data_IF_340442869426
#
_entry.id   IF_340442869426
#
_cell.length_a   1.000
_cell.length_b   1.000
_cell.length_c   1.000
_cell.angle_alpha   90.00
_cell.angle_beta   90.00
_cell.angle_gamma   90.00
#
_symmetry.space_group_name_H-M   'P 1'
#
loop_
_entity.id
_entity.type
_entity.pdbx_description
1 polymer ?
#
# COMPACT_ATOMS: atom_id res chain seq x y z
N UNK A 1 18.70 8.79 -9.61
CA UNK A 1 17.63 8.10 -10.39
C UNK A 1 17.04 7.25 -9.40
N UNK A 2 15.72 7.07 -9.22
CA UNK A 2 15.33 5.93 -8.83
C UNK A 2 14.47 4.86 -9.08
N UNK A 3 15.38 3.38 -9.45
CA UNK A 3 14.87 2.36 -10.30
C UNK A 3 14.01 1.72 -10.19
N UNK A 4 13.35 0.97 -10.81
CA UNK A 4 12.32 -0.16 -10.02
C UNK A 4 12.76 -1.65 -10.87
N UNK A 5 13.01 -2.42 -9.49
CA UNK A 5 13.61 -3.31 -9.82
C UNK A 5 12.67 -4.39 -9.74
N UNK A 6 11.41 -4.51 -9.28
CA UNK A 6 10.18 -4.97 -9.31
C UNK A 6 9.21 -4.66 -8.95
N UNK A 7 7.84 -5.29 -9.62
CA UNK A 7 6.51 -4.74 -9.30
C UNK A 7 5.68 -5.92 -8.86
N UNK A 8 4.97 -5.48 -8.30
CA UNK A 8 3.78 -6.46 -8.27
C UNK A 8 2.55 -6.12 -7.67
N UNK A 9 1.33 -6.53 -8.77
CA UNK A 9 0.04 -5.84 -8.11
C UNK A 9 -1.32 -7.09 -8.02
N UNK A 10 -2.32 -6.66 -7.47
CA UNK A 10 -3.30 -7.67 -7.51
C UNK A 10 -4.61 -6.72 -7.02
N UNK A 11 -6.04 -7.07 -7.66
CA UNK A 11 -7.03 -6.55 -7.56
C UNK A 11 -7.85 -6.77 -8.03
N UNK A 12 -9.08 -6.07 -8.44
CA UNK A 12 -10.18 -6.02 -9.23
C UNK A 12 -9.35 -6.80 -10.71
N UNK A 13 -10.14 -7.30 -11.44
CA UNK A 13 -9.61 -7.43 -13.04
C UNK A 13 -9.73 -6.13 -13.84
N UNK A 14 -10.60 -5.39 -13.47
CA UNK A 14 -10.04 -3.69 -14.46
C UNK A 14 -8.82 -3.29 -14.25
N UNK A 15 -8.14 -3.17 -12.64
CA UNK A 15 -7.19 -2.52 -12.72
C UNK A 15 -6.12 -2.78 -13.65
N UNK A 16 -5.65 -1.65 -13.78
CA UNK A 16 -4.46 -1.94 -14.88
C UNK A 16 -2.85 -2.90 -14.43
N UNK A 17 -2.86 -3.88 -15.23
CA UNK A 17 -1.68 -4.47 -14.91
C UNK A 17 -1.39 -5.64 -13.57
N UNK A 18 -3.30 -5.79 -13.14
CA UNK A 18 -3.25 -5.91 -11.49
C UNK A 18 -3.43 -7.43 -11.70
N UNK A 19 -2.91 -8.42 -11.29
CA UNK A 19 -3.59 -9.93 -11.31
C UNK A 19 -4.58 -9.46 -10.33
N UNK A 20 -5.40 -10.93 -10.96
CA UNK A 20 -6.43 -10.92 -10.31
C UNK A 20 -6.32 -11.53 -8.93
N UNK A 21 -7.12 -10.61 -8.13
CA UNK A 21 -7.00 -11.31 -6.65
C UNK A 21 -7.72 -12.53 -6.32
N UNK A 22 -6.62 -13.46 -5.99
CA UNK A 22 -7.21 -14.79 -6.48
C UNK A 22 -7.32 -15.27 -4.56
N UNK A 23 -8.79 -15.30 -4.06
CA UNK A 23 -8.44 -16.10 -2.47
C UNK A 23 -7.59 -17.38 -2.14
N UNK A 24 -7.50 -18.26 -3.41
CA UNK A 24 -6.55 -19.74 -3.65
C UNK A 24 -4.96 -19.07 -3.08
N UNK A 25 -4.72 -18.13 -3.79
CA UNK A 25 -3.26 -17.53 -3.55
C UNK A 25 -3.26 -17.16 -2.43
N UNK A 26 -4.03 -16.04 -2.16
CA UNK A 26 -3.96 -15.67 -0.58
C UNK A 26 -4.01 -16.71 0.42
N UNK A 27 -5.23 -17.88 0.25
CA UNK A 27 -4.73 -18.86 0.88
C UNK A 27 -3.34 -19.66 0.91
N UNK A 28 -2.49 -19.55 0.36
CA UNK A 28 -1.32 -20.30 0.22
C UNK A 28 -0.61 -19.18 1.02
N UNK A 29 -0.23 -17.76 0.65
CA UNK A 29 0.22 -17.42 1.17
C UNK A 29 -0.09 -16.93 2.87
N UNK A 30 -1.18 -17.14 2.95
CA UNK A 30 -1.13 -17.03 4.46
C UNK A 30 -0.82 -18.61 5.61
N UNK A 31 -0.34 -19.24 4.57
CA UNK A 31 0.21 -20.89 5.19
C UNK A 31 1.41 -20.98 5.05
N UNK A 32 2.09 -20.35 4.21
CA UNK A 32 3.36 -20.01 3.68
C UNK A 32 3.93 -19.09 5.16
N UNK A 33 3.90 -18.26 5.57
CA UNK A 33 3.96 -17.25 6.20
C UNK A 33 3.62 -16.80 7.33
N UNK A 34 2.62 -18.21 7.58
CA UNK A 34 2.21 -18.66 9.24
C UNK A 34 1.19 -17.27 9.34
N UNK A 35 0.22 -16.44 8.91
CA UNK A 35 -0.43 -15.27 8.74
C UNK A 35 -1.85 -15.47 9.57
N UNK A 36 -2.15 -17.14 10.59
CA UNK A 36 -3.06 -17.47 10.96
C UNK A 36 -4.02 -16.38 11.57
N UNK A 37 -2.85 -15.69 12.35
CA UNK A 37 -4.13 -14.26 13.27
C UNK A 37 -4.09 -13.32 12.34
N UNK A 38 -3.36 -12.76 10.99
CA UNK A 38 -3.39 -11.54 10.37
C UNK A 38 -4.72 -11.38 9.93
N UNK A 39 -5.52 -10.30 10.27
CA UNK A 39 -6.66 -9.62 8.94
C UNK A 39 -6.30 -9.53 7.56
N UNK A 40 -7.52 -9.11 6.91
CA UNK A 40 -7.39 -9.17 5.42
C UNK A 40 -6.78 -8.43 4.95
N UNK A 41 -6.77 -7.15 5.15
CA UNK A 41 -5.63 -6.29 5.31
C UNK A 41 -4.01 -6.33 5.14
N UNK A 42 -3.40 -6.92 6.26
CA UNK A 42 -2.05 -7.57 6.18
C UNK A 42 -1.85 -8.49 5.70
N UNK A 43 -3.08 -9.56 5.37
CA UNK A 43 -2.69 -10.67 4.14
C UNK A 43 -2.58 -10.05 2.73
N UNK A 44 -3.19 -8.98 2.36
CA UNK A 44 -3.44 -8.24 0.78
C UNK A 44 -1.90 -7.85 1.09
N UNK A 45 -1.09 -7.10 1.88
CA UNK A 45 -0.09 -6.16 1.85
C UNK A 45 1.15 -7.09 2.05
N UNK A 46 0.96 -8.39 3.05
CA UNK A 46 2.37 -9.35 2.97
C UNK A 46 2.15 -10.25 1.37
N UNK A 47 0.70 -10.26 1.01
CA UNK A 47 0.97 -11.00 0.06
C UNK A 47 1.36 -9.70 -1.16
N UNK A 48 1.34 -8.93 -1.82
CA UNK A 48 2.02 -7.59 -2.54
C UNK A 48 3.28 -7.93 -2.38
N UNK A 49 3.71 -7.88 -0.93
CA UNK A 49 5.56 -8.22 -0.42
C UNK A 49 6.22 -9.13 -1.03
N UNK A 50 5.19 -10.23 -0.60
CA UNK A 50 6.30 -11.43 -1.13
C UNK A 50 6.30 -11.83 -2.15
N UNK A 51 5.25 -11.07 -3.20
CA UNK A 51 5.45 -11.88 -4.81
C UNK A 51 6.33 -10.61 -5.54
N UNK A 52 6.38 -9.46 -5.06
CA UNK A 52 7.47 -8.31 -5.61
C UNK A 52 8.98 -8.83 -5.12
N UNK A 53 9.10 -9.45 -3.93
CA UNK A 53 10.62 -9.77 -3.48
C UNK A 53 10.62 -10.92 -4.33
N UNK A 54 9.76 -11.34 -5.20
CA UNK A 54 10.29 -12.88 -5.73
C UNK A 54 11.80 -12.73 -6.50
N UNK A 55 12.78 -13.74 -6.11
CA UNK A 55 14.13 -14.15 -6.71
C UNK A 55 14.94 -12.97 -6.51
N UNK A 56 14.54 -11.96 -5.26
CA UNK A 56 15.20 -10.85 -4.96
C UNK A 56 15.48 -10.77 -3.04
N UNK A 57 17.19 -10.64 -3.16
CA UNK A 57 17.24 -10.74 -1.62
C UNK A 57 17.12 -9.56 -0.92
N UNK A 58 16.17 -9.67 0.09
CA UNK A 58 15.43 -7.91 1.04
C UNK A 58 15.87 -8.34 1.91
N UNK A 59 16.33 -9.39 2.52
CA UNK A 59 16.22 -9.79 4.57
C UNK A 59 17.04 -8.41 4.60
N UNK A 60 17.09 -8.41 6.03
CA UNK A 60 18.34 -8.04 6.65
C UNK A 60 18.05 -6.19 6.35
N UNK A 61 19.38 -5.69 7.15
CA UNK A 61 19.37 -4.52 6.96
C UNK A 61 19.21 -3.26 5.90
N UNK A 62 19.67 -3.91 4.72
CA UNK A 62 19.09 -3.01 3.94
C UNK A 62 17.99 -3.26 2.83
N UNK A 63 17.00 -3.08 3.00
CA UNK A 63 15.96 -3.26 2.42
C UNK A 63 14.85 -2.18 3.70
N UNK A 64 14.86 -0.81 3.02
CA UNK A 64 13.08 0.18 4.01
C UNK A 64 11.92 -0.70 3.49
N UNK A 65 11.15 -0.27 4.17
CA UNK A 65 9.84 -1.37 4.17
C UNK A 65 8.91 0.56 4.56
N UNK A 66 8.08 0.53 2.90
CA UNK A 66 7.18 1.86 3.56
C UNK A 66 5.83 1.22 3.34
N UNK A 67 4.67 1.31 4.21
CA UNK A 67 3.29 0.92 3.63
C UNK A 67 2.50 1.84 3.50
N UNK A 68 1.82 2.24 2.65
CA UNK A 68 0.83 2.79 2.65
C UNK A 68 -0.78 2.88 2.49
N UNK A 69 -1.72 3.92 2.88
CA UNK A 69 -3.11 3.07 2.78
C UNK A 69 -4.28 4.62 3.11
N UNK A 70 -4.90 4.65 2.83
CA UNK A 70 -6.06 5.77 2.89
C UNK A 70 -6.80 5.00 4.10
N UNK A 71 -7.49 4.06 4.00
CA UNK A 71 -8.54 3.41 5.21
C UNK A 71 -7.72 2.52 6.17
N UNK A 72 -6.79 2.13 6.03
CA UNK A 72 -6.29 1.02 6.69
C UNK A 72 -6.79 -0.17 7.26
N UNK A 73 -6.53 -0.94 8.45
CA UNK A 73 -7.14 -2.41 8.31
C UNK A 73 -8.67 -2.22 9.06
N UNK A 74 -9.19 -1.23 8.99
CA UNK A 74 -10.45 -0.45 9.20
C UNK A 74 -11.91 -1.75 9.48
N UNK A 75 -11.81 -2.73 8.83
CA UNK A 75 -12.51 -4.01 9.07
C UNK A 75 -12.45 -4.46 10.74
N UNK A 76 -10.90 -4.51 10.99
CA UNK A 76 -10.45 -4.86 12.30
C UNK A 76 -10.39 -4.20 13.10
N UNK A 77 -10.36 -2.41 12.78
CA UNK A 77 -10.56 -1.36 13.48
C UNK A 77 -11.75 -1.43 13.91
N UNK A 78 -13.06 -1.21 13.36
CA UNK A 78 -14.15 -1.29 13.42
C UNK A 78 -14.75 -2.46 14.74
N UNK A 79 -14.07 -3.58 14.51
CA UNK A 79 -14.27 -4.87 15.33
C UNK A 79 -13.54 -5.00 16.73
N UNK A 80 -12.57 -3.94 16.89
CA UNK A 80 -11.63 -3.61 17.90
C UNK A 80 -12.98 -2.80 19.12
N UNK A 81 -13.62 -1.47 17.95
CA UNK A 81 -14.16 -0.50 18.64
C UNK A 81 -15.36 -1.50 19.63
N UNK A 82 -15.78 -2.32 18.71
CA UNK A 82 -16.91 -2.89 18.93
C UNK A 82 -16.60 -4.00 20.55
N UNK A 83 -15.85 -4.60 19.88
CA UNK A 83 -15.11 -5.40 21.49
C UNK A 83 -15.09 -4.14 22.47
N UNK A 84 -14.19 -3.23 22.40
CA UNK A 84 -14.63 -2.34 23.36
C UNK A 84 -15.92 -1.78 24.28
N UNK A 85 -16.85 -1.91 23.50
CA UNK A 85 -17.98 -1.58 23.58
C UNK A 85 -18.78 -2.12 24.43
N UNK A 86 -19.02 -3.51 23.88
CA UNK A 86 -19.56 -4.68 24.04
C UNK A 86 -18.98 -5.57 25.47
N UNK A 87 -17.90 -5.36 25.69
CA UNK A 87 -17.24 -6.27 26.54
C UNK A 87 -16.58 -5.61 27.49
N UNK A 88 -16.54 -5.72 28.82
CA UNK A 88 -15.65 -5.63 29.92
C UNK A 88 -14.24 -5.96 29.44
N UNK A 89 -13.12 -5.37 29.64
CA UNK A 89 -11.74 -4.85 29.53
C UNK A 89 -10.83 -6.33 29.61
N UNK A 90 -11.28 -7.13 30.29
CA UNK A 90 -10.89 -8.04 30.38
C UNK A 90 -10.92 -9.23 29.43
N UNK A 91 -12.05 -9.33 28.46
CA UNK A 91 -12.60 -10.09 27.42
C UNK A 91 -12.17 -9.72 26.13
N UNK A 92 -11.65 -8.48 25.96
CA UNK A 92 -11.32 -7.86 25.00
C UNK A 92 -9.83 -8.79 24.07
N UNK A 93 -10.22 -8.93 23.14
CA UNK A 93 -8.76 -9.58 22.20
C UNK A 93 -7.36 -8.82 22.37
N UNK A 94 -6.51 -9.00 23.31
CA UNK A 94 -5.04 -8.39 22.43
C UNK A 94 -4.71 -8.06 21.26
N UNK A 95 -4.75 -9.48 21.22
CA UNK A 95 -3.91 -9.70 19.34
C UNK A 95 -5.02 -8.85 18.44
N UNK A 96 -6.68 -8.60 18.77
CA UNK A 96 -7.26 -7.86 17.52
C UNK A 96 -6.77 -6.22 17.42
N UNK A 97 -6.58 -5.79 18.74
CA UNK A 97 -5.92 -4.84 18.97
C UNK A 97 -5.12 -4.43 18.61
N UNK A 98 -4.26 -5.15 18.39
CA UNK A 98 -2.58 -5.47 17.74
C UNK A 98 -2.62 -4.85 16.39
N UNK A 99 -3.71 -5.83 15.42
CA UNK A 99 -3.73 -5.13 14.27
C UNK A 99 -5.01 -4.62 13.32
N UNK A 100 -5.55 -3.83 14.92
CA UNK A 100 -6.51 -2.46 14.25
C UNK A 100 -5.45 -1.43 13.82
N UNK A 101 -4.23 -1.25 14.26
CA UNK A 101 -3.22 -0.47 13.90
C UNK A 101 -2.45 -0.28 12.52
N UNK A 102 -2.32 0.87 11.54
CA UNK A 102 -2.09 0.75 10.34
C UNK A 102 -0.74 0.40 9.94
N UNK A 103 0.36 0.51 11.53
CA UNK A 103 1.89 -0.39 11.12
C UNK A 103 1.50 -1.82 11.54
N UNK A 104 0.80 -2.33 11.58
CA UNK A 104 0.56 -3.99 12.08
C UNK A 104 1.15 -4.76 10.81
N UNK A 105 0.77 -4.14 9.42
CA UNK A 105 0.80 -4.49 8.15
C UNK A 105 2.09 -4.88 8.11
N UNK A 106 3.02 -3.48 7.83
CA UNK A 106 4.56 -3.53 7.81
C UNK A 106 5.72 -4.60 8.71
N UNK A 107 5.09 -4.66 9.75
CA UNK A 107 5.25 -5.77 10.89
C UNK A 107 5.88 -7.23 10.33
N UNK A 108 4.55 -7.49 9.91
CA UNK A 108 4.08 -8.42 9.47
C UNK A 108 5.01 -8.85 8.16
N UNK A 109 5.25 -7.56 7.01
CA UNK A 109 5.93 -7.62 5.71
C UNK A 109 7.72 -7.69 6.38
N UNK A 110 7.78 -7.17 7.42
CA UNK A 110 9.20 -7.52 8.05
C UNK A 110 9.59 -8.92 8.59
N UNK A 111 8.68 -9.73 9.18
CA UNK A 111 8.51 -10.84 9.73
C UNK A 111 8.75 -12.10 8.78
N UNK A 112 8.15 -11.73 7.53
CA UNK A 112 8.02 -12.35 6.42
C UNK A 112 8.96 -12.88 5.52
N UNK A 113 10.00 -11.67 5.33
CA UNK A 113 10.78 -11.50 4.61
C UNK A 113 12.03 -11.27 5.23
N UNK A 114 12.22 -10.86 6.49
CA UNK A 114 13.01 -10.69 7.49
C UNK A 114 13.88 -9.66 7.23
N UNK A 115 12.83 -8.60 6.90
CA UNK A 115 13.49 -7.38 6.94
C UNK A 115 13.72 -6.42 8.41
N UNK A 116 14.73 -5.77 8.02
CA UNK A 116 15.51 -5.09 9.33
C UNK A 116 15.82 -3.71 9.27
N UNK A 117 15.43 -3.77 8.24
CA UNK A 117 15.94 -1.92 7.72
C UNK A 117 14.75 -0.68 8.25
N UNK A 118 14.61 0.69 7.64
CA UNK A 118 13.76 1.40 8.04
C UNK A 118 12.00 0.85 7.67
N UNK A 119 11.42 1.36 8.49
CA UNK A 119 9.78 0.21 8.47
C UNK A 119 9.04 1.29 9.10
N UNK A 120 8.46 1.95 8.08
CA UNK A 120 7.53 2.99 7.95
C UNK A 120 6.32 2.91 7.61
N UNK A 121 5.07 3.47 8.19
CA UNK A 121 3.45 2.70 7.64
C UNK A 121 2.99 4.54 7.27
N UNK A 122 2.76 5.10 6.24
CA UNK A 122 1.68 6.55 6.13
C UNK A 122 0.21 5.80 5.88
N UNK A 123 -0.50 7.10 6.34
CA UNK A 123 -1.64 6.85 5.94
C UNK A 123 -2.28 8.22 5.73
N UNK A 124 -2.68 8.16 4.72
CA UNK A 124 -3.22 9.53 4.00
C UNK A 124 -4.01 8.75 2.45
N UNK A 125 -4.79 10.17 2.05
CA UNK A 125 -5.84 9.66 1.01
C UNK A 125 -4.95 9.93 -0.72
N UNK A 126 -4.96 11.45 -1.19
CA UNK A 126 -5.06 11.76 -2.36
C UNK A 126 -3.14 11.76 -3.04
N UNK A 127 -2.09 12.04 -2.04
CA UNK A 127 -0.86 12.01 -2.37
C UNK A 127 -0.07 11.11 -1.51
N UNK A 128 -0.85 9.83 -1.08
CA UNK A 128 -0.21 8.93 -0.24
C UNK A 128 0.77 8.16 -0.78
N UNK A 129 0.55 7.51 -1.85
CA UNK A 129 1.58 6.82 -3.03
C UNK A 129 2.82 7.84 -3.47
N UNK A 130 2.25 9.37 -3.44
CA UNK A 130 3.60 9.97 -3.95
C UNK A 130 4.46 10.20 -2.70
N UNK A 131 4.16 10.67 -1.68
CA UNK A 131 4.85 10.42 0.25
C UNK A 131 5.29 9.54 0.44
N UNK A 132 5.02 8.17 0.23
CA UNK A 132 5.75 6.83 0.26
C UNK A 132 6.34 7.13 -0.53
N UNK A 133 6.26 7.19 -2.14
CA UNK A 133 7.85 7.05 -2.70
C UNK A 133 8.66 8.53 -2.55
N UNK A 134 8.48 9.41 -2.28
CA UNK A 134 9.45 10.29 -1.68
C UNK A 134 10.13 10.13 -0.20
N UNK A 135 9.36 9.61 0.52
CA UNK A 135 10.11 8.76 1.60
C UNK A 135 11.14 7.50 1.32
N UNK A 136 10.45 6.88 0.58
CA UNK A 136 11.50 5.70 0.35
C UNK A 136 12.78 6.35 -0.58
N UNK A 137 12.45 7.29 -1.68
CA UNK A 137 13.35 7.89 -2.31
C UNK A 137 14.42 8.71 -1.18
N UNK A 138 13.93 9.34 -0.04
CA UNK A 138 14.58 9.88 1.15
C UNK A 138 15.55 9.79 1.79
N UNK A 139 14.91 8.00 2.15
CA UNK A 139 15.87 6.85 3.06
C UNK A 139 17.11 6.20 2.14
N UNK A 140 16.68 6.04 0.57
CA UNK A 140 17.46 6.07 -0.60
C UNK A 140 19.28 6.55 -0.68
N UNK A 141 18.45 7.34 -0.85
CA UNK A 141 19.45 9.07 -1.23
C UNK A 141 20.30 9.16 0.37
N UNK A 142 19.50 8.90 0.97
CA UNK A 142 20.30 9.29 2.47
C UNK A 142 21.46 7.96 3.09
N UNK A 143 21.28 6.83 1.95
CA UNK A 143 22.11 5.60 2.32
C UNK A 143 21.53 5.02 3.51
N UNK A 144 20.31 5.21 4.32
CA UNK A 144 19.68 4.14 4.94
C UNK A 144 19.30 3.05 4.48
N UNK A 145 18.92 2.59 3.17
CA UNK A 145 19.14 1.14 2.76
C UNK A 145 19.89 1.38 1.30
N UNK A 146 19.90 0.03 0.72
CA UNK A 146 20.36 0.09 -0.35
C UNK A 146 19.24 -0.29 -1.51
N UNK A 147 17.85 -0.84 -0.95
CA UNK A 147 16.05 -0.46 -1.82
C UNK A 147 15.43 -0.34 -0.58
N UNK A 148 13.98 0.16 -1.60
CA UNK A 148 12.89 0.59 -0.64
C UNK A 148 11.73 -0.75 -1.00
N UNK A 149 11.20 -1.06 -0.36
CA UNK A 149 10.13 -1.79 -0.43
C UNK A 149 8.76 -1.33 -0.22
N UNK A 150 8.20 -0.50 -1.18
CA UNK A 150 7.00 0.31 -1.04
C UNK A 150 5.82 -0.16 -1.57
N UNK A 151 4.43 -0.18 -0.66
CA UNK A 151 3.29 -1.18 -0.80
C UNK A 151 2.36 -0.40 -0.39
N UNK A 152 1.12 -0.10 -1.52
CA UNK A 152 -0.02 0.31 -1.04
C UNK A 152 -0.91 -0.42 -0.98
N UNK A 153 -1.99 -0.53 -0.12
CA UNK A 153 -3.34 -0.91 -0.06
C UNK A 153 -4.56 -1.11 0.51
N UNK A 154 -5.48 -1.33 -0.24
CA UNK A 154 -6.69 -1.13 0.67
C UNK A 154 -7.55 -2.98 0.88
N UNK A 155 -8.16 -2.72 1.70
CA UNK A 155 -9.39 -3.82 2.08
C UNK A 155 -10.83 -3.48 1.89
N UNK A 156 -11.60 -4.20 1.06
CA UNK A 156 -13.24 -4.11 1.23
C UNK A 156 -13.81 -4.48 2.80
N UNK A 157 -13.98 -3.72 2.86
CA UNK A 157 -15.12 -3.19 4.59
C UNK A 157 -15.93 -1.91 4.52
N UNK A 158 -16.60 -1.20 5.51
CA UNK A 158 -17.26 -0.55 5.56
C UNK A 158 -17.19 0.83 5.04
N UNK A 159 -16.33 1.30 5.40
CA UNK A 159 -15.66 2.43 5.32
C UNK A 159 -15.66 2.45 3.36
N UNK A 160 -14.86 1.80 2.68
CA UNK A 160 -15.03 1.65 1.66
C UNK A 160 -15.77 1.11 0.63
N UNK A 161 -16.80 0.22 1.14
CA UNK A 161 -18.17 -0.12 0.61
C UNK A 161 -19.67 1.09 0.45
N UNK A 162 -19.23 2.18 1.24
CA UNK A 162 -20.15 3.29 1.70
C UNK A 162 -19.14 4.91 1.18
N UNK A 163 -18.23 4.85 1.43
CA UNK A 163 -17.30 6.08 1.09
C UNK A 163 -17.94 6.74 -0.85
N UNK A 164 -18.53 6.00 -1.65
CA UNK A 164 -19.18 6.64 -2.87
C UNK A 164 -20.41 7.09 -2.29
N UNK A 165 -21.08 6.80 -1.74
CA UNK A 165 -22.81 7.06 -0.82
C UNK A 165 -22.25 8.54 0.10
N UNK A 166 -21.21 8.35 0.94
CA UNK A 166 -20.96 8.76 1.96
C UNK A 166 -20.63 10.52 1.77
N UNK A 167 -19.55 10.37 0.30
CA UNK A 167 -18.65 11.48 -0.33
C UNK A 167 -18.81 11.30 -1.63
N UNK A 168 -19.79 11.34 -2.34
CA UNK A 168 -20.66 11.14 -3.87
C UNK A 168 -19.04 12.14 -4.81
N UNK A 169 -19.16 13.04 -4.00
CA UNK A 169 -18.15 14.40 -4.60
C UNK A 169 -16.52 13.96 -5.10
N UNK A 170 -16.14 13.41 -3.53
CA UNK A 170 -14.89 12.56 -3.36
C UNK A 170 -14.54 11.12 -3.86
N UNK A 171 -15.38 10.26 -3.75
CA UNK A 171 -15.20 9.29 -4.40
C UNK A 171 -16.69 8.65 -5.46
N UNK A 172 -16.58 8.32 -7.14
CA UNK A 172 -17.07 8.74 -8.01
C UNK A 172 -17.64 6.77 -7.79
N UNK A 173 -16.87 6.13 -7.10
CA UNK A 173 -17.24 4.48 -6.76
C UNK A 173 -16.62 4.30 -5.98
N UNK A 174 -17.27 3.13 -5.38
CA UNK A 174 -16.86 2.37 -4.59
C UNK A 174 -14.77 1.78 -4.50
N UNK A 175 -14.63 2.51 -3.40
CA UNK A 175 -12.83 2.10 -3.45
C UNK A 175 -12.53 0.80 -3.79
N UNK A 176 -11.86 0.40 -4.46
CA UNK A 176 -11.16 -1.54 -4.59
C UNK A 176 -10.46 -1.80 -3.66
N UNK A 177 -10.82 -3.27 -3.73
CA UNK A 177 -9.39 -3.78 -2.66
C UNK A 177 -8.37 -4.42 -3.29
N UNK A 178 -7.42 -4.53 -3.06
CA UNK A 178 -5.82 -5.33 -3.48
C UNK A 178 -5.01 -4.58 -2.91
N UNK A 179 -3.45 -4.93 -3.59
CA UNK A 179 -2.55 -4.23 -2.77
C UNK A 179 -1.24 -4.33 -4.51
N UNK A 180 -0.52 -3.26 -4.29
CA UNK A 180 0.74 -2.99 -5.14
C UNK A 180 1.69 -2.73 -4.07
N UNK A 181 2.75 -3.76 -4.78
CA UNK A 181 3.67 -3.72 -4.02
C UNK A 181 5.08 -3.02 -5.11
N UNK A 182 6.08 -2.45 -4.70
CA UNK A 182 7.13 -1.68 -5.81
C UNK A 182 8.83 -1.72 -4.74
N UNK A 183 9.05 -2.18 -5.82
CA UNK A 183 10.68 -2.65 -5.12
C UNK A 183 11.66 -1.79 -5.78
N UNK A 184 12.45 -0.60 -4.93
CA UNK A 184 12.66 0.37 -5.50
C UNK A 184 14.40 0.23 -5.20
N UNK A 185 15.59 1.18 -5.88
CA UNK A 185 16.64 1.16 -5.82
C UNK A 185 17.58 2.64 -6.64
N UNK A 186 18.17 2.68 -6.20
CA UNK A 186 19.50 3.49 -7.41
C UNK A 186 20.44 3.14 -8.20
N UNK A 187 20.27 1.54 -8.03
CA UNK A 187 21.35 0.91 -8.53
C UNK A 187 20.80 0.79 -10.20
N UNK A 188 21.52 1.28 -11.21
CA UNK A 188 21.38 1.07 -12.42
C UNK A 188 20.81 -0.87 -12.97
N UNK A 189 21.72 -1.35 -12.27
CA UNK A 189 22.04 -2.47 -12.88
C UNK A 189 20.51 -3.77 -12.18
N UNK A 190 20.01 -2.73 -11.07
CA UNK A 190 18.87 -3.32 -10.47
C UNK A 190 17.12 -3.05 -11.70
N UNK A 191 17.74 -2.42 -12.31
CA UNK A 191 16.40 -1.62 -13.43
C UNK A 191 15.97 -3.06 -14.36
N UNK A 192 14.90 -3.14 -14.13
CA UNK A 192 13.77 -4.18 -14.60
C UNK A 192 12.47 -3.28 -15.42
N UNK A 193 11.98 -2.64 -14.68
CA UNK A 193 11.18 -1.46 -15.11
C UNK A 193 10.90 -0.43 -15.24
N UNK A 194 12.16 0.43 -15.88
CA UNK A 194 12.22 1.72 -15.82
C UNK A 194 12.55 2.84 -14.53
N UNK A 195 12.53 4.08 -15.03
CA UNK A 195 13.18 4.99 -14.04
C UNK A 195 11.81 5.47 -13.65
N UNK A 196 11.30 6.07 -12.33
CA UNK A 196 10.62 6.38 -11.46
C UNK A 196 10.57 7.48 -10.94
N UNK A 197 9.96 8.82 -12.04
CA UNK A 197 10.50 10.24 -11.39
C UNK A 197 9.15 11.09 -10.62
N UNK A 198 9.45 11.52 -9.56
CA UNK A 198 8.36 12.29 -8.83
C UNK A 198 8.61 13.59 -9.41
N UNK A 199 7.08 13.91 -9.87
CA UNK A 199 6.74 14.98 -10.43
C UNK A 199 6.02 15.94 -9.03
N UNK A 200 6.71 16.98 -8.58
CA UNK A 200 6.04 17.82 -7.25
C UNK A 200 5.36 19.21 -8.02
N UNK A 201 4.75 18.90 -9.26
CA UNK A 201 3.73 20.29 -9.90
C UNK A 201 2.28 19.36 -9.40
N UNK A 202 1.59 20.34 -8.93
CA UNK A 202 0.31 19.83 -8.27
C UNK A 202 -0.64 19.74 -9.58
N UNK A 203 -0.93 18.35 -9.53
CA UNK A 203 -2.03 18.31 -10.68
C UNK A 203 -3.80 17.89 -9.95
N UNK A 204 -4.33 18.37 -10.37
CA UNK A 204 -5.90 17.84 -10.63
C UNK A 204 -6.20 17.04 -10.95
N UNK A 205 -7.15 16.54 -10.62
CA UNK A 205 -7.78 15.39 -11.54
C UNK A 205 -8.87 14.20 -10.34
N UNK A 206 -9.41 13.33 -11.02
CA UNK A 206 -10.71 12.37 -10.54
C UNK A 206 -10.07 11.89 -8.99
N UNK A 207 -10.62 11.63 -8.01
CA UNK A 207 -10.60 11.20 -7.13
C UNK A 207 -9.64 9.89 -7.10
N UNK A 208 -9.38 9.41 -5.72
CA UNK A 208 -8.46 7.98 -5.25
C UNK A 208 -9.37 7.17 -6.20
N UNK A 209 -8.29 6.42 -7.11
CA UNK A 209 -9.31 4.74 -8.32
C UNK A 209 -8.39 4.02 -7.70
N UNK A 210 -7.13 3.68 -7.45
CA UNK A 210 -6.56 2.42 -6.48
C UNK A 210 -5.41 2.83 -5.53
N UNK A 211 -5.95 1.91 -4.35
CA UNK A 211 -4.81 1.86 -3.34
C UNK A 211 -4.04 3.79 -2.74
N UNK A 212 -4.78 4.30 -3.44
CA UNK A 212 -3.79 6.04 -3.11
C UNK A 212 -2.98 6.58 -4.69
N UNK A 213 -3.73 5.71 -5.69
CA UNK A 213 -2.52 6.10 -6.72
C UNK A 213 -3.40 6.68 -7.54
N UNK A 214 -3.06 7.52 -8.84
CA UNK A 214 -3.91 7.38 -9.97
C UNK A 214 -4.12 6.31 -10.92
N UNK A 215 -5.11 6.40 -11.84
CA UNK A 215 -5.44 5.61 -12.83
C UNK A 215 -4.17 5.66 -14.05
N UNK A 216 -3.55 6.75 -14.66
CA UNK A 216 -2.93 6.89 -15.33
C UNK A 216 -1.17 6.23 -14.72
N UNK A 217 -0.81 6.15 -13.70
CA UNK A 217 0.21 5.72 -12.87
C UNK A 217 0.38 4.45 -12.82
N UNK A 218 -0.74 3.66 -12.29
CA UNK A 218 -1.06 2.20 -12.66
C UNK A 218 -0.97 1.15 -13.96
N UNK A 219 -2.09 1.93 -14.98
CA UNK A 219 -1.91 1.69 -16.84
C UNK A 219 -0.04 2.21 -17.02
N UNK A 220 0.77 2.87 -16.43
CA UNK A 220 2.28 3.39 -16.51
C UNK A 220 3.16 2.51 -16.20
N UNK A 221 2.86 1.92 -14.94
CA UNK A 221 3.19 0.61 -14.25
C UNK A 221 3.05 -0.94 -14.87
N UNK A 222 1.74 -0.92 -15.48
CA UNK A 222 1.68 -2.23 -16.64
C UNK A 222 2.59 -2.06 -17.19
N UNK A 223 2.62 -1.26 -18.18
CA UNK A 223 3.46 -1.20 -19.31
C UNK A 223 4.81 -0.72 -19.57
N UNK A 224 5.16 -0.82 -17.87
CA UNK A 224 6.11 -0.54 -17.36
C UNK A 224 7.70 -1.70 -17.84
N UNK A 225 8.81 -1.06 -18.62
CA UNK A 225 10.22 -2.18 -19.13
C UNK A 225 11.40 -1.51 -18.83
N UNK A 226 12.28 -2.49 -19.18
CA UNK A 226 13.99 -1.39 -18.49
C UNK A 226 14.18 -0.68 -19.99
N UNK A 227 14.22 0.55 -19.42
CA UNK A 227 14.62 2.04 -20.04
C UNK A 227 13.35 3.15 -20.61
N UNK A 228 12.16 2.61 -20.09
CA UNK A 228 11.08 3.41 -19.73
C UNK A 228 11.12 4.58 -18.44
N UNK A 229 10.38 5.60 -18.49
CA UNK A 229 10.43 6.50 -17.74
C UNK A 229 9.06 6.84 -17.17
N UNK A 230 8.52 6.63 -16.10
CA UNK A 230 7.57 6.51 -15.34
C UNK A 230 7.52 7.85 -14.65
N UNK A 231 5.98 8.41 -14.66
CA UNK A 231 6.30 9.61 -13.70
C UNK A 231 4.90 9.48 -13.15
N UNK A 232 5.28 9.51 -11.46
CA UNK A 232 4.20 9.95 -10.15
C UNK A 232 3.99 11.77 -10.22
N UNK A 233 2.95 12.48 -10.74
CA UNK A 233 2.62 13.92 -10.52
C UNK A 233 2.08 13.34 -8.77
N UNK A 234 1.92 15.05 -8.01
CA UNK A 234 1.83 15.53 -7.12
C UNK A 234 0.36 15.37 -7.18
N UNK A 235 -0.74 15.16 -6.16
CA UNK A 235 -1.82 15.52 -5.92
C UNK A 235 -2.44 16.71 -5.33
N UNK A 236 -3.13 17.45 -5.71
CA UNK A 236 -3.88 18.35 -4.64
C UNK A 236 -4.71 17.46 -3.68
N UNK A 237 -4.69 17.58 -1.99
CA UNK A 237 -5.86 17.00 -1.42
C UNK A 237 -6.78 17.41 -1.34
N UNK A 238 -8.03 16.96 -1.28
CA UNK A 238 -9.35 17.33 -1.63
C UNK A 238 -9.38 17.80 -0.39
N UNK A 239 -10.26 19.59 -0.78
CA UNK A 239 -10.38 20.10 -0.07
C UNK A 239 -12.30 20.16 0.59
N UNK A 240 -12.85 19.92 0.13
CA UNK A 240 -14.10 19.87 0.07
C UNK A 240 -15.18 21.25 -0.92
N UNK A 241 -16.07 21.27 -0.73
CA UNK A 241 -16.69 22.22 -1.23
C UNK A 241 -16.81 23.07 0.27
N UNK A 242 -16.29 24.39 0.13
CA UNK A 242 -15.91 25.46 1.21
C UNK A 242 -16.97 25.58 1.91
N UNK A 243 -18.49 24.86 1.91
CA UNK A 243 -19.31 24.99 3.48
C UNK A 243 -20.08 23.61 3.27
N UNK A 244 -19.46 23.52 4.58
CA UNK A 244 -19.79 22.13 5.71
C UNK A 244 -18.62 22.30 6.75
N UNK A 245 -18.05 23.00 7.60
CA UNK A 245 -17.41 22.46 8.56
C UNK A 245 -18.18 22.65 9.78
N UNK A 246 -18.88 22.40 9.82
CA UNK A 246 -19.66 22.52 11.61
C UNK A 246 -20.20 21.07 11.92
#
# INVERSE_FOLDING_TARGET
MMYIASKYLFGPAEAPGAAELNAAELKRIREAYSLRRADRYTALVVGAAVRAAQGVEVAGTGTALVTATAFGPHRTTFATLDDILDYPEDQILPTRFSHSVHNAAASYVGVALQIQGPTLALAGFEDVWFEALELARTLLDGGLCRRALVIGAEERALLTEHAHELWPERFEAEPREGAAALLLSLDPAENRYGELKLDRTAAEGPGLFYFGGSREFFESLERAEAGGVLTLRRREPWRGDGETML
#
